data_IF_448436469455
#
_entry.id   IF_448436469455
#
_cell.length_a   1.000
_cell.length_b   1.000
_cell.length_c   1.000
_cell.angle_alpha   90.00
_cell.angle_beta   90.00
_cell.angle_gamma   90.00
#
_symmetry.space_group_name_H-M   'P 1'
#
loop_
_entity.id
_entity.type
_entity.pdbx_description
1 polymer ?
#
# COMPACT_ATOMS: atom_id res chain seq x y z
N UNK A 1 -74.72 -26.35 -16.83
CA UNK A 1 -74.56 -24.89 -16.96
C UNK A 1 -74.62 -24.52 -15.27
N UNK A 2 -75.82 -24.55 -14.59
CA UNK A 2 -75.84 -23.88 -13.80
C UNK A 2 -74.67 -24.60 -12.31
N UNK A 3 -74.17 -25.59 -12.31
CA UNK A 3 -73.65 -26.21 -11.41
C UNK A 3 -72.64 -25.19 -11.98
N UNK A 4 -71.83 -25.24 -13.05
CA UNK A 4 -70.20 -24.77 -13.09
C UNK A 4 -69.99 -23.18 -12.94
N UNK A 5 -71.51 -22.61 -12.85
CA UNK A 5 -71.47 -21.32 -12.34
C UNK A 5 -71.57 -20.78 -10.80
N UNK A 6 -71.58 -22.23 -10.39
CA UNK A 6 -72.08 -21.95 -8.75
C UNK A 6 -70.68 -22.52 -8.20
N UNK A 7 -70.10 -23.44 -9.04
CA UNK A 7 -69.05 -24.15 -8.63
C UNK A 7 -67.82 -22.78 -8.69
N UNK A 8 -67.91 -22.26 -10.28
CA UNK A 8 -66.91 -20.73 -10.45
C UNK A 8 -66.91 -19.63 -9.16
N UNK A 9 -68.24 -19.52 -8.46
CA UNK A 9 -68.67 -18.39 -7.71
C UNK A 9 -68.13 -18.62 -6.55
N UNK A 10 -68.32 -20.18 -6.23
CA UNK A 10 -67.77 -20.47 -4.81
C UNK A 10 -65.97 -21.09 -4.74
N UNK A 11 -65.42 -21.06 -5.97
CA UNK A 11 -64.05 -20.90 -6.45
C UNK A 11 -63.48 -18.94 -6.08
N UNK A 12 -64.67 -18.67 -6.51
CA UNK A 12 -63.94 -17.35 -6.41
C UNK A 12 -63.97 -16.71 -4.62
N UNK A 13 -65.27 -16.89 -4.17
CA UNK A 13 -65.50 -16.54 -2.50
C UNK A 13 -64.52 -17.65 -1.93
N UNK A 14 -64.04 -18.54 -2.41
CA UNK A 14 -62.97 -19.25 -1.95
C UNK A 14 -61.03 -18.46 -1.90
N UNK A 15 -61.45 -17.89 -2.89
CA UNK A 15 -60.18 -17.00 -3.07
C UNK A 15 -60.17 -15.39 -2.46
N UNK A 16 -61.33 -14.87 -2.51
CA UNK A 16 -61.71 -13.54 -1.90
C UNK A 16 -61.45 -13.83 -0.23
N UNK A 17 -61.65 -14.69 0.55
CA UNK A 17 -61.28 -15.34 1.60
C UNK A 17 -59.87 -15.18 2.11
N UNK A 18 -58.94 -16.12 1.05
CA UNK A 18 -57.81 -16.39 1.57
C UNK A 18 -57.21 -14.79 1.25
N UNK A 19 -57.57 -14.12 0.10
CA UNK A 19 -56.82 -12.65 0.07
C UNK A 19 -57.18 -12.07 1.02
N UNK A 20 -58.06 -11.96 1.97
CA UNK A 20 -58.80 -11.27 3.19
C UNK A 20 -57.88 -11.48 4.32
N UNK A 21 -57.22 -12.70 4.17
CA UNK A 21 -56.44 -13.48 5.24
C UNK A 21 -54.84 -13.21 4.99
N UNK A 22 -54.49 -13.28 3.76
CA UNK A 22 -53.12 -12.22 3.63
C UNK A 22 -53.71 -10.49 3.81
N UNK A 23 -54.80 -10.13 3.68
CA UNK A 23 -54.68 -8.78 4.04
C UNK A 23 -54.61 -8.46 5.54
N UNK A 24 -54.99 -9.32 6.33
CA UNK A 24 -55.58 -9.42 7.93
C UNK A 24 -54.04 -9.97 8.53
N UNK A 25 -53.46 -10.53 7.64
CA UNK A 25 -51.55 -10.84 7.92
C UNK A 25 -50.79 -9.36 7.81
N UNK A 26 -51.29 -9.07 7.20
CA UNK A 26 -50.67 -7.65 6.14
C UNK A 26 -50.70 -6.54 7.43
N UNK A 27 -51.97 -6.97 7.85
CA UNK A 27 -52.52 -5.71 9.27
C UNK A 27 -51.79 -6.11 10.16
N UNK A 28 -50.77 -7.33 10.67
CA UNK A 28 -50.54 -8.00 12.22
C UNK A 28 -48.84 -8.15 12.10
N UNK A 29 -48.47 -7.30 11.31
CA UNK A 29 -46.80 -7.40 11.37
C UNK A 29 -46.01 -7.11 12.20
N UNK A 30 -45.73 -7.90 12.94
CA UNK A 30 -44.81 -6.91 14.45
C UNK A 30 -43.75 -6.42 14.04
N UNK A 31 -43.26 -4.78 14.70
CA UNK A 31 -41.82 -4.32 13.85
C UNK A 31 -40.46 -5.35 13.91
N UNK A 32 -40.85 -6.29 14.54
CA UNK A 32 -39.51 -7.49 14.89
C UNK A 32 -39.65 -8.65 13.42
N UNK A 33 -40.57 -8.81 12.93
CA UNK A 33 -40.84 -9.35 11.65
C UNK A 33 -40.72 -8.63 10.20
N UNK A 34 -41.10 -7.11 10.30
CA UNK A 34 -40.67 -6.22 8.99
C UNK A 34 -39.03 -6.10 9.50
N UNK A 35 -38.46 -5.91 10.35
CA UNK A 35 -37.29 -6.00 10.67
C UNK A 35 -36.52 -6.70 10.12
N UNK A 36 -36.74 -8.18 10.43
CA UNK A 36 -36.19 -9.63 9.90
C UNK A 36 -37.00 -9.78 8.37
N UNK A 37 -37.79 -9.11 7.57
CA UNK A 37 -37.84 -9.24 6.32
C UNK A 37 -36.89 -7.98 5.57
N UNK A 38 -36.19 -6.92 6.39
CA UNK A 38 -36.08 -5.64 6.06
C UNK A 38 -34.21 -6.35 5.70
N UNK A 39 -33.88 -7.23 7.03
CA UNK A 39 -32.57 -7.82 7.00
C UNK A 39 -32.42 -8.82 5.83
N UNK A 40 -33.62 -9.02 5.12
CA UNK A 40 -33.48 -10.91 4.23
C UNK A 40 -33.30 -9.89 3.05
N UNK A 41 -34.27 -8.62 3.16
CA UNK A 41 -34.56 -7.99 1.58
C UNK A 41 -32.75 -7.49 1.59
N UNK A 42 -32.15 -6.88 2.63
CA UNK A 42 -30.72 -6.87 2.18
C UNK A 42 -29.88 -7.01 2.27
N UNK A 43 -29.94 -8.19 2.59
CA UNK A 43 -28.86 -9.53 2.44
C UNK A 43 -29.39 -10.45 0.77
N UNK A 44 -30.45 -9.93 0.31
CA UNK A 44 -30.85 -10.49 -0.71
C UNK A 44 -30.04 -9.48 -2.18
N UNK A 45 -30.69 -7.93 -1.65
CA UNK A 45 -29.84 -6.91 -2.38
C UNK A 45 -28.33 -7.13 -2.19
N UNK A 46 -27.59 -7.34 -1.29
CA UNK A 46 -26.39 -7.52 -1.18
C UNK A 46 -25.42 -8.52 -2.04
N UNK A 47 -27.00 -9.72 -2.39
CA UNK A 47 -26.51 -10.65 -3.40
C UNK A 47 -26.56 -10.60 -5.00
N UNK A 48 -27.43 -9.56 -5.04
CA UNK A 48 -27.78 -9.08 -6.23
C UNK A 48 -26.88 -8.32 -7.04
N UNK A 49 -26.05 -7.28 -6.10
CA UNK A 49 -25.51 -6.62 -6.77
C UNK A 49 -23.51 -7.34 -6.81
N UNK A 50 -23.39 -8.53 -6.32
CA UNK A 50 -22.22 -9.36 -6.32
C UNK A 50 -22.48 -10.14 -7.92
N UNK A 51 -24.25 -10.36 -8.24
CA UNK A 51 -23.85 -10.95 -9.15
C UNK A 51 -24.28 -9.99 -10.49
N UNK A 52 -24.83 -8.88 -10.54
CA UNK A 52 -24.77 -7.76 -11.45
C UNK A 52 -23.44 -7.54 -11.93
N UNK A 53 -22.29 -7.08 -11.58
CA UNK A 53 -20.91 -7.10 -11.82
C UNK A 53 -20.34 -8.15 -12.38
N UNK A 54 -21.12 -9.07 -13.21
CA UNK A 54 -20.24 -10.05 -14.37
C UNK A 54 -20.73 -9.98 -15.36
N UNK A 55 -22.14 -9.39 -15.74
CA UNK A 55 -22.75 -9.23 -16.78
C UNK A 55 -22.87 -7.96 -17.33
N UNK A 56 -22.84 -7.55 -18.53
CA UNK A 56 -23.30 -6.64 -19.16
C UNK A 56 -22.17 -5.17 -18.93
N UNK A 57 -21.73 -4.78 -20.65
CA UNK A 57 -21.26 -3.57 -20.02
C UNK A 57 -22.34 -2.28 -20.92
N UNK A 58 -22.09 -1.12 -20.70
CA UNK A 58 -22.83 -0.02 -21.51
C UNK A 58 -23.55 1.05 -19.98
N UNK A 59 -22.88 2.20 -19.90
CA UNK A 59 -23.43 3.80 -19.89
C UNK A 59 -23.93 3.57 -18.52
N UNK A 60 -22.98 4.67 -17.80
CA UNK A 60 -23.49 5.94 -16.86
C UNK A 60 -24.30 5.26 -15.81
N UNK A 61 -24.18 4.97 -14.48
CA UNK A 61 -24.60 4.89 -13.08
C UNK A 61 -23.52 4.89 -12.08
N UNK A 62 -23.16 5.63 -11.18
CA UNK A 62 -22.13 5.95 -10.38
C UNK A 62 -21.98 3.92 -9.62
N UNK A 63 -20.56 3.93 -9.45
CA UNK A 63 -20.29 2.47 -8.31
C UNK A 63 -21.19 2.96 -7.10
N UNK A 64 -21.00 1.05 -6.60
CA UNK A 64 -21.64 1.04 -5.30
C UNK A 64 -20.70 1.97 -3.95
N UNK A 65 -19.81 2.23 -4.40
CA UNK A 65 -18.91 2.85 -3.69
C UNK A 65 -19.38 4.45 -3.31
N UNK A 66 -19.91 4.98 -4.19
CA UNK A 66 -20.46 6.75 -4.27
C UNK A 66 -21.69 6.75 -3.75
N UNK A 67 -22.51 5.67 -3.33
CA UNK A 67 -23.66 5.02 -2.76
C UNK A 67 -23.52 4.69 -1.56
N UNK A 68 -22.36 4.16 -1.08
CA UNK A 68 -22.02 4.69 0.86
C UNK A 68 -21.45 5.60 1.09
N UNK A 69 -20.85 7.08 -0.03
CA UNK A 69 -20.38 8.03 0.43
C UNK A 69 -21.61 8.95 0.61
N UNK A 70 -22.70 8.69 0.34
CA UNK A 70 -24.18 9.97 0.11
C UNK A 70 -24.70 9.59 2.12
N UNK A 71 -24.26 8.93 2.95
CA UNK A 71 -24.38 9.23 4.41
C UNK A 71 -23.76 9.82 5.41
N UNK A 72 -22.50 10.32 4.97
CA UNK A 72 -21.87 11.19 5.56
C UNK A 72 -21.37 11.91 4.73
N UNK A 73 -21.17 13.63 4.89
CA UNK A 73 -20.98 14.34 4.08
C UNK A 73 -19.16 13.94 3.80
N UNK A 74 -18.56 14.07 2.77
CA UNK A 74 -17.14 13.51 2.56
C UNK A 74 -16.28 14.28 3.28
N UNK A 75 -16.96 15.46 3.91
CA UNK A 75 -15.70 15.97 4.54
C UNK A 75 -16.26 15.34 6.49
N UNK A 76 -16.89 14.74 7.00
CA UNK A 76 -17.14 14.28 8.35
C UNK A 76 -16.49 12.87 7.72
N UNK A 77 -16.26 11.78 7.10
CA UNK A 77 -15.72 10.81 6.85
C UNK A 77 -14.23 11.68 6.79
N UNK A 78 -13.86 12.32 6.51
CA UNK A 78 -12.52 12.95 6.22
C UNK A 78 -11.72 13.66 7.48
N UNK A 79 -12.95 13.87 8.47
CA UNK A 79 -12.00 14.39 9.32
C UNK A 79 -12.44 13.13 10.68
N UNK A 80 -13.08 12.24 10.51
CA UNK A 80 -12.81 11.03 11.11
C UNK A 80 -12.03 10.20 10.84
N UNK A 81 -11.34 10.08 9.75
CA UNK A 81 -10.31 9.24 9.32
C UNK A 81 -8.86 10.35 10.32
N UNK A 82 -9.23 10.86 10.09
CA UNK A 82 -7.71 11.80 10.72
C UNK A 82 -7.76 11.76 12.55
N UNK A 83 -9.35 11.46 13.03
CA UNK A 83 -9.53 11.50 14.26
C UNK A 83 -8.76 10.11 14.76
N UNK A 84 -9.17 9.12 13.75
CA UNK A 84 -9.10 7.47 13.97
C UNK A 84 -7.22 7.40 13.79
N UNK A 85 -6.84 8.48 13.08
CA UNK A 85 -4.99 7.74 12.85
C UNK A 85 -4.53 8.60 14.26
N UNK A 86 -5.23 9.59 14.85
CA UNK A 86 -4.42 9.80 16.27
C UNK A 86 -4.72 9.12 17.12
N UNK A 87 -5.70 8.38 17.34
CA UNK A 87 -6.24 7.26 18.06
C UNK A 87 -5.00 6.33 18.21
N UNK A 88 -4.97 6.03 17.00
CA UNK A 88 -3.53 4.79 16.73
C UNK A 88 -2.46 5.56 17.26
N UNK A 89 -2.29 6.98 16.83
CA UNK A 89 -0.89 7.49 17.79
C UNK A 89 -0.96 7.71 19.17
N UNK A 90 -2.13 7.71 19.60
CA UNK A 90 -2.06 8.21 21.26
C UNK A 90 -2.10 6.42 21.80
N UNK A 91 -2.86 5.33 21.05
CA UNK A 91 -3.18 4.50 21.84
C UNK A 91 -1.74 3.53 21.90
N UNK A 92 -2.27 2.29 20.72
CA UNK A 92 -1.06 1.24 20.39
C UNK A 92 0.51 1.64 19.75
N UNK A 93 0.78 2.96 19.48
CA UNK A 93 2.09 3.33 19.00
C UNK A 93 2.72 4.09 19.97
N UNK A 94 2.01 4.56 21.31
CA UNK A 94 2.62 4.91 22.40
C UNK A 94 3.16 3.98 23.28
N UNK A 95 2.03 3.14 23.14
CA UNK A 95 2.23 1.36 23.64
C UNK A 95 3.95 1.24 23.17
N UNK A 96 4.26 1.20 21.75
CA UNK A 96 5.65 0.62 21.26
C UNK A 96 6.63 1.38 21.76
N UNK A 97 6.18 3.03 21.39
CA UNK A 97 7.09 3.80 21.99
C UNK A 97 7.97 3.64 23.30
N UNK A 98 7.30 3.40 24.17
CA UNK A 98 7.31 3.07 25.42
C UNK A 98 7.91 1.85 25.92
N UNK A 99 7.51 0.32 25.15
CA UNK A 99 8.44 -0.52 25.44
C UNK A 99 9.66 -0.13 24.55
N UNK A 100 9.87 0.36 23.41
CA UNK A 100 10.85 0.62 22.72
C UNK A 100 12.05 1.80 23.45
N UNK A 101 11.68 2.37 24.38
CA UNK A 101 12.15 2.94 25.23
C UNK A 101 12.65 2.55 26.53
N UNK A 102 11.83 1.44 26.67
CA UNK A 102 12.57 0.15 28.15
C UNK A 102 13.78 -0.74 27.76
N UNK A 103 13.70 -0.90 26.61
CA UNK A 103 14.74 -1.83 25.47
C UNK A 103 15.60 -1.19 25.39
N UNK A 104 15.74 0.23 24.62
CA UNK A 104 17.13 1.40 24.67
C UNK A 104 17.95 0.78 23.65
N UNK A 105 18.30 1.33 23.49
CA UNK A 105 20.02 1.33 22.02
C UNK A 105 19.19 1.82 21.06
N UNK A 106 19.67 0.95 20.15
CA UNK A 106 19.51 0.79 18.26
C UNK A 106 17.51 0.76 18.48
N UNK A 107 17.08 0.03 18.68
CA UNK A 107 15.55 -0.01 19.53
C UNK A 107 15.03 1.62 19.62
N UNK A 108 15.13 1.58 20.21
CA UNK A 108 14.36 3.11 21.26
C UNK A 108 15.07 4.37 20.21
N UNK A 109 16.26 4.26 19.44
CA UNK A 109 16.57 5.25 18.10
C UNK A 109 15.50 4.97 17.12
N UNK A 110 15.45 3.52 16.54
CA UNK A 110 14.65 3.30 15.65
C UNK A 110 13.14 3.85 15.48
N UNK A 111 12.48 3.01 17.10
CA UNK A 111 11.73 3.86 17.18
C UNK A 111 11.18 5.08 17.29
N UNK A 112 12.06 5.91 17.82
CA UNK A 112 12.12 7.46 17.06
C UNK A 112 11.78 8.00 15.83
N UNK A 113 12.64 6.95 14.85
CA UNK A 113 12.40 7.37 13.52
C UNK A 113 10.81 7.00 13.21
N UNK A 114 10.16 6.23 13.80
CA UNK A 114 9.14 5.55 13.46
C UNK A 114 7.76 6.57 13.51
N UNK A 115 7.93 7.06 14.94
CA UNK A 115 7.26 8.17 15.60
C UNK A 115 7.12 9.28 14.86
N UNK A 116 7.87 9.40 14.04
CA UNK A 116 8.74 10.88 12.95
C UNK A 116 7.46 10.63 11.65
N UNK A 117 8.16 9.27 11.26
CA UNK A 117 7.22 8.56 9.81
C UNK A 117 5.82 8.83 10.31
N UNK A 118 5.05 7.95 11.24
CA UNK A 118 3.87 8.15 11.51
C UNK A 118 2.99 9.74 11.72
N UNK A 119 4.03 10.41 12.36
CA UNK A 119 3.63 11.93 12.29
C UNK A 119 3.55 12.49 10.78
N UNK A 120 4.88 11.99 10.38
CA UNK A 120 4.24 12.99 8.73
C UNK A 120 3.56 12.11 7.88
N UNK A 121 3.11 10.93 8.25
CA UNK A 121 2.09 10.17 7.66
C UNK A 121 0.62 11.05 7.91
N UNK A 122 0.52 11.50 9.37
CA UNK A 122 -0.71 12.46 9.74
C UNK A 122 -0.70 13.20 9.24
N UNK A 123 0.17 14.31 8.74
CA UNK A 123 0.22 15.22 8.34
C UNK A 123 -0.24 15.69 6.99
N UNK A 124 0.15 14.11 6.22
CA UNK A 124 -0.35 14.03 4.58
C UNK A 124 -1.78 13.55 4.82
N UNK A 125 -1.84 13.09 6.10
CA UNK A 125 -3.79 13.02 6.18
C UNK A 125 -4.55 13.57 6.42
N UNK A 126 -4.04 14.57 7.33
CA UNK A 126 -4.48 15.99 7.24
C UNK A 126 -4.66 16.54 6.28
N UNK A 127 -3.52 16.88 5.46
CA UNK A 127 -3.65 17.60 4.11
C UNK A 127 -4.51 16.72 2.76
N UNK A 128 -4.68 15.61 2.68
CA UNK A 128 -5.67 15.18 1.65
C UNK A 128 -7.23 15.04 2.18
N UNK A 129 -7.03 15.65 3.70
CA UNK A 129 -8.59 16.01 4.25
C UNK A 129 -9.02 17.16 3.63
N UNK A 130 -8.12 18.30 3.66
CA UNK A 130 -8.32 19.74 3.42
C UNK A 130 -8.23 19.94 2.04
N UNK A 131 -7.74 18.80 0.96
CA UNK A 131 -7.78 18.77 -0.43
C UNK A 131 -7.78 18.09 -1.27
N UNK A 132 -8.42 18.80 -2.96
CA UNK A 132 -8.36 17.93 -3.66
C UNK A 132 -7.78 16.62 -3.98
N UNK A 133 -8.07 15.47 -4.64
CA UNK A 133 -6.65 14.64 -5.26
C UNK A 133 -5.54 15.59 -6.05
N UNK A 134 -4.65 15.56 -6.04
CA UNK A 134 -3.35 16.15 -6.68
C UNK A 134 -3.37 15.08 -8.10
N UNK A 135 -2.66 16.24 -9.41
CA UNK A 135 -2.06 14.95 -10.27
C UNK A 135 -1.10 14.07 -10.08
N UNK A 136 -0.31 13.21 -11.01
CA UNK A 136 0.36 12.35 -10.18
C UNK A 136 1.81 12.98 -10.00
N UNK A 137 2.17 13.68 -10.39
CA UNK A 137 3.51 14.60 -10.30
C UNK A 137 3.54 15.53 -8.64
N UNK A 138 2.42 16.00 -8.80
CA UNK A 138 1.73 16.62 -7.17
C UNK A 138 1.88 15.50 -6.06
N UNK A 139 1.26 14.57 -6.55
CA UNK A 139 1.02 13.43 -5.32
C UNK A 139 2.73 12.87 -5.06
N UNK A 140 3.57 12.55 -5.67
CA UNK A 140 5.08 12.24 -5.62
C UNK A 140 5.32 13.46 -4.57
N UNK A 141 5.38 14.13 -4.97
CA UNK A 141 5.83 15.42 -4.48
C UNK A 141 5.44 15.86 -3.02
N UNK A 142 4.40 15.52 -2.48
CA UNK A 142 3.54 15.40 -1.34
C UNK A 142 3.93 13.80 -0.31
N UNK A 143 4.16 13.39 -1.18
CA UNK A 143 4.60 11.68 -0.77
C UNK A 143 6.40 11.78 -0.57
N UNK A 144 7.19 12.48 -0.65
CA UNK A 144 8.73 12.45 -0.52
C UNK A 144 8.95 12.62 1.04
N UNK A 145 8.56 13.07 1.87
CA UNK A 145 8.09 13.51 3.22
C UNK A 145 8.18 11.94 4.05
N UNK A 146 7.50 11.33 3.44
CA UNK A 146 7.09 10.21 3.87
C UNK A 146 8.07 8.67 3.52
N UNK A 147 8.22 8.94 2.40
CA UNK A 147 9.32 8.15 1.62
C UNK A 147 10.75 8.23 2.07
N UNK A 148 10.95 9.37 2.43
CA UNK A 148 12.06 9.90 3.13
C UNK A 148 12.48 9.32 4.38
N UNK A 149 11.48 9.48 5.22
CA UNK A 149 11.46 8.51 6.77
C UNK A 149 11.41 7.13 6.29
N UNK A 150 10.86 6.82 5.38
CA UNK A 150 10.54 5.08 5.38
C UNK A 150 12.27 4.74 4.73
N UNK A 151 12.82 5.06 3.55
CA UNK A 151 14.13 4.89 3.61
C UNK A 151 15.17 5.46 4.74
N UNK A 152 14.92 6.28 5.55
CA UNK A 152 15.95 6.32 6.57
C UNK A 152 15.63 4.84 7.95
N UNK A 153 14.62 5.04 8.02
CA UNK A 153 14.75 3.59 8.50
C UNK A 153 15.29 2.49 8.33
N UNK A 154 15.16 2.29 6.85
CA UNK A 154 15.64 0.92 6.65
C UNK A 154 17.19 1.03 6.54
N UNK A 155 17.66 1.92 5.93
CA UNK A 155 18.90 2.56 6.03
C UNK A 155 19.51 2.52 7.08
N UNK A 156 18.75 2.44 8.31
CA UNK A 156 19.46 2.91 9.79
C UNK A 156 19.36 0.99 10.19
N UNK A 157 18.51 -0.08 9.66
CA UNK A 157 19.16 -1.37 9.96
C UNK A 157 19.86 -1.47 9.25
N UNK A 158 20.32 -1.32 8.09
CA UNK A 158 21.37 -1.84 7.18
C UNK A 158 22.75 -1.08 7.83
N UNK A 159 22.57 0.04 8.19
CA UNK A 159 23.53 0.16 8.24
C UNK A 159 24.57 -0.16 10.22
N UNK A 160 22.93 -0.66 10.49
CA UNK A 160 23.65 -1.66 12.20
C UNK A 160 23.38 -3.49 12.09
N UNK A 161 23.83 -3.48 11.15
CA UNK A 161 23.76 -5.61 11.01
C UNK A 161 24.30 -6.18 11.36
N UNK A 162 25.27 -5.50 12.31
CA UNK A 162 26.25 -6.37 13.43
C UNK A 162 24.98 -5.96 15.25
N UNK A 163 24.46 -5.73 15.24
CA UNK A 163 23.58 -5.22 16.31
C UNK A 163 23.23 -6.68 16.71
N UNK A 164 23.01 -6.45 18.20
CA UNK A 164 22.15 -7.89 19.08
C UNK A 164 20.84 -7.76 18.74
N UNK A 165 20.52 -6.61 18.56
CA UNK A 165 18.80 -6.58 17.85
C UNK A 165 18.42 -6.53 16.95
N UNK A 166 19.36 -7.03 15.42
CA UNK A 166 18.94 -7.08 14.77
C UNK A 166 17.14 -7.48 13.63
N UNK A 167 16.86 -8.66 14.68
CA UNK A 167 15.51 -9.02 14.45
C UNK A 167 14.48 -7.76 14.73
N UNK A 168 14.78 -7.30 15.54
CA UNK A 168 14.08 -6.09 16.27
C UNK A 168 14.01 -4.54 15.14
N UNK A 169 15.30 -4.47 14.48
CA UNK A 169 15.39 -3.53 13.09
C UNK A 169 14.96 -4.01 12.02
N UNK A 170 14.63 -5.45 12.10
CA UNK A 170 14.56 -6.32 10.70
C UNK A 170 12.87 -6.02 10.53
N UNK A 171 12.44 -6.33 11.54
CA UNK A 171 10.73 -6.52 12.14
C UNK A 171 10.40 -5.29 11.32
N UNK A 172 10.89 -3.96 11.84
CA UNK A 172 10.47 -2.90 11.57
C UNK A 172 10.59 -2.24 10.47
N UNK A 173 12.01 -2.40 9.85
CA UNK A 173 12.22 -1.95 8.21
C UNK A 173 11.41 -2.68 7.43
N UNK A 174 11.72 -4.12 7.31
CA UNK A 174 10.60 -4.60 6.82
C UNK A 174 9.05 -4.39 6.44
N UNK A 175 8.84 -3.57 7.39
CA UNK A 175 7.14 -3.42 7.98
C UNK A 175 6.32 -2.11 7.52
N UNK A 176 7.76 -1.30 7.74
CA UNK A 176 7.52 0.27 7.54
C UNK A 176 7.02 0.75 6.09
N UNK A 177 7.40 -0.09 4.98
CA UNK A 177 6.11 0.63 3.71
C UNK A 177 5.01 0.26 4.02
N UNK A 178 3.89 -0.24 4.80
CA UNK A 178 2.84 -0.02 5.12
C UNK A 178 2.44 1.15 4.83
N UNK A 179 3.13 2.40 5.61
CA UNK A 179 2.26 3.75 5.06
C UNK A 179 2.62 4.00 4.30
N UNK A 180 3.09 3.32 2.95
CA UNK A 180 3.26 3.70 1.30
C UNK A 180 1.52 3.09 0.72
N UNK A 181 0.69 3.02 2.43
CA UNK A 181 -0.46 2.09 1.75
C UNK A 181 -1.30 3.44 0.57
N UNK A 182 -0.92 4.65 1.51
CA UNK A 182 -1.63 5.81 0.72
C UNK A 182 -1.96 6.17 -1.02
N UNK A 183 -0.89 5.10 -1.33
CA UNK A 183 -0.63 4.89 -2.90
C UNK A 183 -1.19 3.65 -3.80
N UNK A 184 -1.61 2.79 -2.66
CA UNK A 184 -2.39 1.12 -3.39
C UNK A 184 -3.81 1.83 -3.41
N UNK A 185 -4.30 1.54 -4.88
CA UNK A 185 -5.87 1.28 -4.49
C UNK A 185 -5.86 0.01 -6.01
N UNK A 186 -7.03 -1.07 -5.87
CA UNK A 186 -8.18 -0.12 -4.57
C UNK A 186 -7.89 -1.13 -3.69
N UNK A 187 -7.10 -2.04 -3.22
CA UNK A 187 -6.79 -2.78 -2.18
C UNK A 187 -5.51 -2.34 -1.23
N UNK A 188 -5.73 -1.30 -0.40
CA UNK A 188 -4.43 -0.68 0.67
C UNK A 188 -4.52 -2.21 1.65
N UNK A 189 -5.57 -2.15 2.46
CA UNK A 189 -5.50 -3.23 3.33
C UNK A 189 -5.14 -4.69 3.16
N UNK A 190 -5.45 -5.20 2.12
CA UNK A 190 -4.51 -6.31 1.82
C UNK A 190 -2.49 -6.34 1.84
N UNK A 191 -2.56 -4.96 1.14
CA UNK A 191 -1.04 -4.54 1.22
C UNK A 191 -0.46 -4.37 2.40
N UNK A 192 -1.09 -3.78 3.64
CA UNK A 192 -0.95 -3.27 4.97
C UNK A 192 -0.69 -5.07 5.79
N UNK A 193 -1.16 -6.01 4.94
CA UNK A 193 -1.48 -7.39 5.25
C UNK A 193 0.25 -7.75 5.58
N UNK A 194 -0.09 -7.81 4.15
CA UNK A 194 2.00 -8.11 3.04
C UNK A 194 2.35 -7.76 4.36
N UNK A 195 2.89 -6.48 4.66
CA UNK A 195 3.81 -5.85 5.33
C UNK A 195 3.97 -6.75 6.64
N UNK A 196 2.73 -6.52 7.01
CA UNK A 196 2.33 -7.39 8.94
C UNK A 196 3.31 -9.07 8.72
N UNK A 197 2.59 -9.63 7.45
CA UNK A 197 3.42 -11.06 7.31
C UNK A 197 5.00 -10.94 7.55
N UNK A 198 5.49 -10.18 6.52
CA UNK A 198 6.57 -9.64 6.25
C UNK A 198 7.38 -9.63 7.96
N UNK A 199 6.72 -8.66 8.92
CA UNK A 199 7.16 -8.05 10.06
C UNK A 199 6.95 -9.45 11.13
N UNK A 200 6.08 -9.93 10.83
CA UNK A 200 5.84 -11.59 12.02
C UNK A 200 6.77 -12.32 11.69
N UNK A 201 7.59 -12.49 10.18
CA UNK A 201 8.72 -13.12 10.00
C UNK A 201 9.99 -13.13 11.49
N UNK A 202 10.38 -11.68 11.71
CA UNK A 202 11.24 -11.33 12.26
C UNK A 202 11.20 -11.33 13.84
N UNK A 203 9.37 -10.81 13.60
CA UNK A 203 8.86 -10.99 15.51
C UNK A 203 8.88 -12.29 15.90
N UNK A 204 8.51 -13.37 15.27
CA UNK A 204 8.85 -14.80 15.70
C UNK A 204 10.00 -15.36 16.08
N UNK A 205 11.10 -14.44 15.40
CA UNK A 205 12.42 -14.95 15.95
C UNK A 205 12.75 -14.45 16.93
N UNK A 206 12.39 -12.77 17.17
CA UNK A 206 12.34 -12.19 18.63
C UNK A 206 11.60 -13.09 20.09
N UNK A 207 10.60 -13.51 19.70
CA UNK A 207 9.87 -14.28 20.19
C UNK A 207 10.58 -15.74 20.86
N UNK A 208 11.27 -16.44 19.96
CA UNK A 208 11.68 -17.72 20.11
C UNK A 208 13.19 -16.96 20.86
N UNK A 209 14.02 -16.07 20.64
CA UNK A 209 14.87 -15.20 21.57
C UNK A 209 15.03 -14.73 22.83
N UNK A 210 13.39 -13.99 23.03
CA UNK A 210 13.20 -13.60 24.54
C UNK A 210 12.39 -14.39 25.48
N UNK A 211 11.10 -15.18 24.76
CA UNK A 211 10.17 -16.08 25.74
C UNK A 211 10.53 -16.06 27.06
N UNK A 212 11.47 -16.49 27.42
CA UNK A 212 11.95 -17.09 28.68
C UNK A 212 13.41 -16.39 29.57
N UNK A 213 13.49 -15.40 28.47
CA UNK A 213 14.59 -14.48 28.91
C UNK A 213 14.39 -12.54 29.21
N UNK A 214 13.06 -11.98 28.76
CA UNK A 214 12.77 -10.86 28.46
C UNK A 214 11.63 -10.32 28.54
N UNK A 215 9.97 -10.60 29.04
CA UNK A 215 8.88 -9.93 28.62
C UNK A 215 8.68 -8.98 27.96
N UNK A 216 10.26 -8.13 28.35
CA UNK A 216 9.71 -7.01 27.66
C UNK A 216 9.68 -6.59 26.03
N UNK A 217 10.70 -7.68 25.53
CA UNK A 217 11.21 -7.83 24.23
C UNK A 217 9.78 -8.49 23.36
N UNK A 218 9.13 -9.52 24.15
CA UNK A 218 8.05 -10.41 24.07
C UNK A 218 6.95 -9.23 23.44
N UNK A 219 6.61 -8.09 24.95
CA UNK A 219 5.31 -7.44 24.50
C UNK A 219 5.85 -6.50 23.35
N UNK A 220 7.08 -6.04 23.66
CA UNK A 220 7.15 -5.17 21.93
C UNK A 220 7.05 -5.56 20.74
N UNK A 221 7.59 -7.05 20.70
CA UNK A 221 7.25 -7.40 19.64
C UNK A 221 5.26 -7.69 19.25
N UNK A 222 4.79 -8.16 19.89
CA UNK A 222 3.50 -8.46 19.77
C UNK A 222 2.84 -6.79 19.75
N UNK A 223 3.23 -5.28 20.15
CA UNK A 223 2.60 -4.60 20.52
C UNK A 223 2.83 -3.50 18.84
N UNK A 224 3.89 -3.85 18.26
CA UNK A 224 4.14 -3.22 16.73
C UNK A 224 3.22 -4.24 15.83
N UNK A 225 2.87 -5.98 15.88
CA UNK A 225 1.68 -6.10 15.55
C UNK A 225 0.67 -5.53 15.68
N UNK A 226 0.45 -5.24 16.66
CA UNK A 226 -1.12 -4.38 17.29
C UNK A 226 -1.14 -3.26 16.46
N UNK A 227 0.02 -2.43 16.51
CA UNK A 227 0.04 -1.07 14.96
C UNK A 227 -0.70 -1.56 13.89
N UNK A 228 0.29 -2.11 13.27
CA UNK A 228 0.08 -2.47 11.93
C UNK A 228 -1.43 -3.46 12.01
N UNK A 229 -1.93 -4.06 12.79
CA UNK A 229 -3.40 -4.89 12.85
C UNK A 229 -4.50 -3.23 12.92
N UNK A 230 -4.19 -2.62 13.98
CA UNK A 230 -5.07 -1.49 14.27
C UNK A 230 -5.23 -0.62 12.84
N UNK A 231 -3.54 -0.54 12.27
CA UNK A 231 -3.62 0.46 10.94
C UNK A 231 -4.59 0.12 9.84
N UNK A 232 -4.51 -1.22 9.65
CA UNK A 232 -4.89 -2.19 8.75
C UNK A 232 -6.81 -1.98 8.94
N UNK A 233 -7.29 -2.00 10.37
CA UNK A 233 -8.17 -1.50 10.55
C UNK A 233 -8.91 -0.68 10.16
N UNK A 234 -8.20 0.60 10.83
CA UNK A 234 -8.27 2.31 10.13
C UNK A 234 -8.58 2.12 8.65
N UNK A 235 -7.74 1.48 8.01
CA UNK A 235 -7.43 1.49 6.52
C UNK A 235 -9.36 1.13 5.90
N UNK A 236 -9.25 -0.39 6.23
CA UNK A 236 -10.57 -0.94 6.39
C UNK A 236 -11.85 0.44 6.77
N UNK A 237 -12.00 1.12 7.59
CA UNK A 237 -12.86 1.79 8.19
C UNK A 237 -13.11 3.11 7.08
N UNK A 238 -11.91 3.75 7.47
CA UNK A 238 -12.45 5.28 6.41
C UNK A 238 -11.73 5.48 4.86
N UNK A 239 -10.39 4.25 4.52
CA UNK A 239 -10.12 4.37 3.32
C UNK A 239 -9.84 3.00 2.40
N UNK A 240 -11.21 2.49 2.03
CA UNK A 240 -11.43 0.76 2.07
C UNK A 240 -10.77 0.59 0.09
N UNK A 241 -11.41 1.59 -0.65
CA UNK A 241 -10.74 1.25 -1.99
C UNK A 241 -9.21 2.11 -2.29
N UNK A 242 -8.79 2.82 -1.29
CA UNK A 242 -7.73 4.02 -1.32
C UNK A 242 -8.01 5.22 -0.75
N UNK A 243 -7.15 5.71 -0.60
CA UNK A 243 -6.46 7.20 -0.25
C UNK A 243 -8.19 8.25 -0.28
N UNK A 244 -8.67 8.41 0.55
CA UNK A 244 -9.86 9.32 0.32
C UNK A 244 -9.81 10.51 0.51
N UNK A 245 -10.04 11.39 -0.45
CA UNK A 245 -9.60 13.03 -0.48
C UNK A 245 -10.80 13.90 -0.69
N UNK A 246 -10.77 15.43 -0.05
CA UNK A 246 -11.58 15.57 -0.09
C UNK A 246 -11.88 16.71 -1.12
N UNK A 247 -13.13 16.32 -2.22
CA UNK A 247 -13.52 16.44 -3.35
C UNK A 247 -13.47 18.23 -3.37
N UNK A 248 -14.23 18.87 -2.41
CA UNK A 248 -14.76 20.17 -2.06
C UNK A 248 -13.29 20.83 -1.34
N UNK A 249 -12.40 20.18 -1.35
CA UNK A 249 -11.01 20.94 -0.51
C UNK A 249 -9.98 21.67 -1.60
N UNK A 250 -8.72 22.51 -0.90
CA UNK A 250 -7.83 23.02 -1.78
C UNK A 250 -7.11 22.71 -2.50
N UNK A 251 -6.20 23.02 -3.29
CA UNK A 251 -5.11 22.75 -4.08
C UNK A 251 -4.07 22.18 -3.09
N UNK A 252 -3.67 20.62 -2.77
CA UNK A 252 -3.17 19.71 -2.43
C UNK A 252 -1.57 20.45 -2.46
N UNK A 253 -0.74 20.92 -3.19
CA UNK A 253 0.21 20.90 -3.92
C UNK A 253 0.59 22.72 -2.94
N UNK A 254 -0.20 23.31 -3.61
CA UNK A 254 -0.38 24.33 -3.17
C UNK A 254 -0.10 24.79 -1.81
N UNK A 255 -1.31 24.05 -0.72
CA UNK A 255 -1.54 23.55 0.66
C UNK A 255 -0.12 23.61 1.28
N UNK A 256 0.48 22.46 0.49
CA UNK A 256 1.72 21.58 0.80
C UNK A 256 3.25 22.74 1.01
N UNK A 257 2.96 23.24 -0.12
CA UNK A 257 3.87 24.10 -0.10
C UNK A 257 3.83 25.49 0.70
N UNK A 258 2.53 26.12 1.24
CA UNK A 258 2.59 27.12 2.19
C UNK A 258 2.74 26.43 3.42
N UNK A 259 2.65 25.30 3.93
CA UNK A 259 3.29 24.13 5.30
C UNK A 259 4.55 24.60 5.60
N UNK A 260 5.64 24.59 4.91
CA UNK A 260 6.90 24.82 4.30
C UNK A 260 7.57 23.56 3.76
N UNK A 261 6.55 22.55 2.84
CA UNK A 261 6.79 21.47 1.86
C UNK A 261 7.42 21.95 1.12
N UNK A 262 9.28 21.10 0.85
CA UNK A 262 9.97 21.68 0.52
C UNK A 262 9.69 22.42 -1.13
N UNK A 263 9.59 23.44 -1.44
CA UNK A 263 9.43 23.63 -2.84
C UNK A 263 10.47 23.14 -3.81
N UNK A 264 9.95 22.87 -5.10
CA UNK A 264 10.93 22.85 -5.79
C UNK A 264 11.47 24.30 -6.03
N UNK A 265 13.15 24.47 -5.72
CA UNK A 265 13.53 25.53 -6.36
C UNK A 265 13.06 26.08 -7.00
N UNK A 266 12.23 27.27 -7.20
CA UNK A 266 11.72 28.22 -7.86
C UNK A 266 12.83 29.51 -8.08
N UNK A 267 13.35 29.17 -9.46
CA UNK A 267 14.32 30.42 -10.41
C UNK A 267 14.10 31.39 -9.29
N UNK A 268 14.78 31.99 -8.52
CA UNK A 268 14.51 33.57 -8.68
C UNK A 268 14.44 34.37 -9.70
N UNK A 269 13.48 35.50 -9.78
CA UNK A 269 13.81 36.36 -11.04
C UNK A 269 15.36 36.24 -11.76
N UNK A 270 15.59 36.13 -13.21
CA UNK A 270 16.74 36.67 -13.80
C UNK A 270 17.58 38.12 -12.93
N UNK A 271 19.03 38.08 -12.16
CA UNK A 271 19.26 38.98 -11.99
C UNK A 271 19.18 40.33 -13.49
N UNK A 272 18.83 41.51 -13.00
CA UNK A 272 19.39 42.64 -13.96
C UNK A 272 20.59 42.42 -14.52
N UNK A 273 20.89 42.23 -16.03
CA UNK A 273 21.65 42.11 -16.79
C UNK A 273 22.76 43.71 -16.11
N UNK A 274 24.26 43.28 -15.66
CA UNK A 274 24.95 44.34 -15.97
C UNK A 274 25.01 45.23 -17.29
N UNK A 275 25.80 46.22 -16.78
CA UNK A 275 26.27 47.16 -18.19
C UNK A 275 27.20 46.57 -18.65
N UNK A 276 27.48 47.17 -19.88
CA UNK A 276 28.54 46.76 -20.97
C UNK A 276 29.39 47.60 -20.70
N UNK A 277 30.50 46.73 -20.43
CA UNK A 277 32.29 47.63 -20.14
C UNK A 277 32.38 47.73 -21.14
N UNK A 278 33.05 49.16 -21.84
CA UNK A 278 33.87 49.84 -23.64
C UNK A 278 34.88 48.77 -23.68
N UNK A 279 34.88 48.73 -25.27
CA UNK A 279 35.68 47.78 -25.88
C UNK A 279 37.13 48.05 -25.24
N UNK A 280 37.63 46.74 -25.19
CA UNK A 280 39.59 46.83 -25.62
C UNK A 280 39.36 45.21 -26.37
N UNK A 281 40.06 45.40 -27.40
CA UNK A 281 41.00 44.78 -28.47
C UNK A 281 41.63 43.35 -27.55
N UNK A 282 41.74 42.52 -27.58
CA UNK A 282 42.73 41.47 -28.02
C UNK A 282 42.47 40.26 -28.19
N UNK A 283 42.76 39.78 -29.07
CA UNK A 283 42.40 38.24 -29.80
C UNK A 283 43.10 36.88 -28.88
N UNK A 284 41.77 35.94 -28.59
CA UNK A 284 42.40 34.64 -27.98
C UNK A 284 41.14 33.65 -28.05
N UNK A 285 41.56 32.62 -28.90
CA UNK A 285 40.61 31.19 -28.98
C UNK A 285 39.70 31.06 -28.11
N UNK A 286 38.34 30.28 -28.06
CA UNK A 286 37.32 30.36 -27.42
C UNK A 286 37.81 29.04 -27.10
N UNK A 287 37.98 28.58 -25.69
CA UNK A 287 38.14 27.17 -25.04
C UNK A 287 36.58 26.36 -25.55
N UNK A 288 36.88 25.52 -25.95
CA UNK A 288 35.21 24.82 -26.76
C UNK A 288 35.04 24.06 -25.24
N UNK A 289 33.77 24.70 -24.25
CA UNK A 289 33.06 24.42 -23.26
C UNK A 289 32.12 22.77 -23.96
N UNK A 290 32.75 21.87 -23.03
CA UNK A 290 32.09 20.43 -23.65
C UNK A 290 30.77 20.54 -23.11
N UNK A 291 30.30 21.37 -22.48
CA UNK A 291 28.82 21.10 -22.28
C UNK A 291 27.81 22.12 -23.38
N UNK A 292 28.45 22.95 -23.99
CA UNK A 292 27.80 23.57 -24.87
C UNK A 292 27.78 22.78 -26.53
N UNK A 293 29.33 21.87 -26.41
CA UNK A 293 28.50 20.73 -27.62
C UNK A 293 27.65 19.32 -27.29
N UNK A 294 27.66 19.01 -25.62
CA UNK A 294 26.24 18.44 -25.84
C UNK A 294 25.08 18.78 -26.08
N UNK A 295 24.52 20.26 -25.95
CA UNK A 295 23.45 20.78 -25.96
C UNK A 295 23.37 20.63 -27.43
N UNK A 296 24.34 20.99 -28.00
CA UNK A 296 24.29 21.04 -29.60
C UNK A 296 24.22 19.68 -30.60
N UNK A 297 24.52 18.71 -29.66
CA UNK A 297 24.39 16.89 -30.24
C UNK A 297 22.75 17.45 -29.79
N UNK A 298 22.21 17.20 -28.82
CA UNK A 298 20.84 16.71 -28.29
C UNK A 298 20.11 17.30 -28.94
N UNK A 299 20.42 18.39 -30.08
CA UNK A 299 19.67 19.40 -31.20
C UNK A 299 19.63 18.75 -32.30
N UNK A 300 20.22 17.41 -32.20
CA UNK A 300 20.31 17.36 -34.09
C UNK A 300 19.26 15.62 -33.99
N UNK A 301 18.47 15.45 -33.05
CA UNK A 301 17.60 14.43 -33.15
C UNK A 301 18.09 13.13 -33.66
N UNK A 302 18.05 12.71 -34.58
CA UNK A 302 17.69 11.22 -35.28
C UNK A 302 18.84 11.05 -36.02
N UNK A 303 19.85 12.10 -36.48
CA UNK A 303 20.98 12.14 -37.05
C UNK A 303 21.96 11.87 -36.08
N UNK A 304 21.94 11.72 -34.74
CA UNK A 304 22.93 11.71 -33.77
C UNK A 304 23.38 10.47 -34.23
N UNK A 305 22.49 9.50 -34.38
CA UNK A 305 23.00 7.73 -34.81
C UNK A 305 23.86 7.61 -35.60
N UNK A 306 24.09 8.75 -36.64
CA UNK A 306 25.21 8.78 -37.68
C UNK A 306 26.75 8.73 -37.49
N UNK A 307 26.96 9.02 -36.39
CA UNK A 307 28.57 9.93 -35.91
C UNK A 307 28.68 8.52 -34.65
N UNK A 308 27.75 7.23 -34.51
CA UNK A 308 28.40 6.12 -33.43
C UNK A 308 29.54 5.49 -34.46
N UNK A 309 30.57 5.36 -33.34
CA UNK A 309 31.11 4.43 -34.53
C UNK A 309 30.88 2.79 -34.59
N UNK A 310 30.42 2.16 -35.89
CA UNK A 310 29.87 0.95 -35.97
C UNK A 310 30.77 0.02 -35.30
N UNK A 311 30.10 -0.63 -34.05
CA UNK A 311 31.07 -1.91 -33.60
C UNK A 311 30.98 -3.15 -34.62
N UNK A 312 32.82 -3.39 -35.01
CA UNK A 312 32.49 -4.52 -35.91
C UNK A 312 32.38 -5.88 -35.44
N UNK A 313 31.98 -7.19 -35.95
CA UNK A 313 31.58 -8.34 -35.64
C UNK A 313 33.25 -9.11 -34.30
N UNK A 314 34.03 -8.33 -34.76
CA UNK A 314 35.52 -8.49 -33.83
C UNK A 314 35.28 -8.36 -32.66
N UNK A 315 34.40 -7.16 -32.25
CA UNK A 315 34.29 -6.46 -30.55
C UNK A 315 33.17 -7.03 -30.49
N UNK A 316 32.09 -7.30 -30.72
CA UNK A 316 30.79 -8.27 -30.11
C UNK A 316 31.54 -9.59 -29.75
N UNK A 317 31.65 -9.75 -28.30
CA UNK A 317 32.10 -10.88 -27.19
C UNK A 317 31.48 -11.96 -27.41
N UNK A 318 30.16 -12.21 -27.78
CA UNK A 318 29.44 -13.51 -27.70
C UNK A 318 29.13 -13.26 -29.46
N UNK A 319 29.25 -13.06 -30.59
CA UNK A 319 29.34 -12.52 -32.04
C UNK A 319 30.65 -13.01 -32.79
N UNK A 320 31.43 -12.67 -32.52
CA UNK A 320 33.29 -13.34 -33.02
C UNK A 320 33.37 -14.67 -32.76
N UNK A 321 33.02 -14.81 -34.06
CA UNK A 321 33.45 -16.60 -34.35
C UNK A 321 34.65 -17.47 -33.82
N UNK A 322 35.97 -15.97 -33.55
CA UNK A 322 37.16 -16.44 -33.31
C UNK A 322 37.62 -17.07 -31.58
N UNK A 323 36.21 -15.78 -31.01
CA UNK A 323 36.46 -16.38 -29.66
C UNK A 323 35.64 -18.25 -29.35
N UNK A 324 34.89 -18.85 -30.69
CA UNK A 324 34.78 -19.70 -30.03
C UNK A 324 35.15 -20.59 -30.74
N UNK A 325 36.60 -20.67 -31.35
CA UNK A 325 37.89 -21.86 -31.66
C UNK A 325 38.49 -21.77 -30.84
N UNK A 326 38.59 -21.58 -29.84
CA UNK A 326 38.97 -21.85 -28.75
C UNK A 326 38.56 -22.86 -27.58
N UNK A 327 39.07 -24.04 -28.27
CA UNK A 327 38.76 -25.27 -27.25
C UNK A 327 39.01 -25.79 -26.11
N UNK A 328 38.66 -26.28 -24.98
CA UNK A 328 38.90 -26.38 -23.89
C UNK A 328 39.77 -26.73 -23.26
N UNK A 329 40.32 -26.04 -21.94
CA UNK A 329 41.56 -26.60 -21.37
C UNK A 329 41.25 -27.86 -20.62
N UNK A 330 42.55 -28.54 -20.31
CA UNK A 330 42.09 -30.14 -20.05
C UNK A 330 41.63 -30.32 -18.69
N UNK A 331 41.11 -31.05 -17.92
CA UNK A 331 39.86 -31.61 -17.18
C UNK A 331 40.47 -31.73 -15.87
N UNK A 332 40.03 -31.07 -14.66
CA UNK A 332 40.34 -30.70 -13.02
C UNK A 332 39.03 -31.69 -12.92
N UNK A 333 39.48 -32.85 -11.77
CA UNK A 333 38.98 -34.26 -11.36
C UNK A 333 37.82 -33.84 -10.45
N UNK A 334 37.12 -34.86 -10.15
CA UNK A 334 35.97 -35.20 -9.25
C UNK A 334 36.05 -34.54 -8.40
N UNK A 335 34.36 -33.66 -8.23
CA UNK A 335 33.86 -32.81 -7.17
C UNK A 335 33.34 -34.19 -6.39
N UNK A 336 33.01 -33.63 -5.05
CA UNK A 336 32.34 -34.67 -4.03
C UNK A 336 30.89 -34.01 -3.92
N UNK A 337 30.02 -35.33 -3.57
CA UNK A 337 28.96 -35.36 -3.77
C UNK A 337 27.79 -34.60 -2.54
N UNK A 338 26.81 -33.78 -2.27
CA UNK A 338 26.06 -33.42 -1.31
C UNK A 338 25.57 -34.75 -0.72
N UNK A 339 25.31 -34.31 0.71
CA UNK A 339 24.36 -35.47 1.51
C UNK A 339 23.29 -35.53 1.40
N UNK A 340 22.61 -36.25 0.66
CA UNK A 340 21.20 -37.01 0.98
C UNK A 340 20.78 -37.43 1.96
N UNK A 341 20.02 -36.65 2.82
CA UNK A 341 19.13 -37.17 4.18
C UNK A 341 17.48 -37.62 3.83
N UNK A 342 17.46 -38.50 3.26
CA UNK A 342 16.34 -39.00 3.41
C UNK A 342 16.19 -40.48 4.04
N UNK A 343 16.35 -40.89 5.09
CA UNK A 343 15.90 -42.20 5.78
C UNK A 343 14.67 -42.22 6.09
N UNK A 344 14.40 -43.00 4.88
CA UNK A 344 12.63 -43.62 5.22
C UNK A 344 12.97 -44.80 6.53
N UNK A 345 12.26 -44.35 7.67
CA UNK A 345 11.50 -44.89 8.60
C UNK A 345 10.51 -45.97 8.20
N UNK A 346 11.07 -47.40 8.70
CA UNK A 346 10.07 -48.36 8.21
C UNK A 346 8.81 -48.57 9.19
N UNK A 347 7.87 -48.84 8.50
CA UNK A 347 6.59 -49.14 9.29
C UNK A 347 6.78 -49.98 10.62
N UNK A 348 6.08 -49.49 11.99
CA UNK A 348 6.06 -50.68 13.09
C UNK A 348 4.53 -50.80 12.50
N UNK A 349 4.42 -52.62 12.34
CA UNK A 349 3.62 -52.89 12.30
C UNK A 349 2.52 -53.41 13.28
N UNK A 350 1.17 -52.70 13.79
CA UNK A 350 0.88 -52.75 15.03
C UNK A 350 0.32 -54.59 15.09
N UNK A 351 0.71 -55.44 15.56
CA UNK A 351 0.49 -56.60 16.41
C UNK A 351 -0.57 -56.80 17.31
N UNK A 352 -1.54 -56.74 17.08
CA UNK A 352 -3.04 -56.90 18.74
C UNK A 352 -2.78 -57.89 19.22
N UNK A 353 -2.78 -58.10 20.24
CA UNK A 353 -2.43 -59.28 21.77
C UNK A 353 -3.94 -59.90 21.29
N UNK A 354 -3.42 -61.29 21.48
CA UNK A 354 -5.16 -62.33 21.74
C UNK A 354 -5.16 -62.25 23.01
N UNK A 355 -6.33 -62.17 23.68
CA UNK A 355 -7.37 -62.83 23.69
C UNK A 355 -8.62 -62.22 24.13
#
# INVERSE_FOLDING_TARGET
MFEDQINQVLTRLAGLRVARDHLGSVTTMSVQELAALVDRLEQVAFRLERCEGQAYGGGCGGSPAARMLQRGTSVELVSASVQGFEALLKGPVQAYLALSRTIGGDVQTHASMVEKALLTQRQFLGLAAKSRQPDKHGLVTLLKPTSEQIQAIQDFREKNRTSKLFNHLSAISESIPALGWVTVAPAPAPYIKEMSDACQFYTNRVLVDYKEKDKTHVDWARSWLTVLSELQAFVKEHHLTGLVWNPRGGDATAAFAASGGAAPAAGGPPPPPPPPPADFMNNQAPAEDPRAALFRDLNKGEDISKGLKKVSSEQMTHKNPSLRAQAPAAPKGPAPQPPTRFGSRPSQEVTKPPR
#
